data_IF_046039704781
#
_entry.id   IF_046039704781
#
_cell.length_a   1.000
_cell.length_b   1.000
_cell.length_c   1.000
_cell.angle_alpha   90.00
_cell.angle_beta   90.00
_cell.angle_gamma   90.00
#
_symmetry.space_group_name_H-M   'P 1'
#
loop_
_entity.id
_entity.type
_entity.pdbx_description
1 polymer ?
#
# COMPACT_ATOMS: atom_id res chain seq x y z
N UNK A 1 3.11 -36.70 6.08
CA UNK A 1 3.58 -35.43 4.60
C UNK A 1 2.89 -35.54 3.49
N UNK A 2 2.93 -36.65 2.68
CA UNK A 2 2.97 -37.28 1.86
C UNK A 2 0.89 -36.78 2.01
N UNK A 3 0.68 -37.84 3.14
CA UNK A 3 -0.99 -38.37 3.50
C UNK A 3 -1.63 -36.86 4.31
N UNK A 4 -0.64 -36.03 4.96
CA UNK A 4 -1.53 -34.82 5.62
C UNK A 4 -1.39 -34.29 4.08
N UNK A 5 -0.72 -33.68 3.44
CA UNK A 5 -0.72 -32.99 2.09
C UNK A 5 -1.77 -33.62 0.92
N UNK A 6 -2.37 -34.68 1.27
CA UNK A 6 -3.20 -34.77 0.44
C UNK A 6 -2.56 -35.04 -1.20
N UNK A 7 -1.48 -35.26 -1.10
CA UNK A 7 -0.30 -35.85 -2.44
C UNK A 7 0.01 -36.83 -2.62
N UNK A 8 0.69 -36.96 -3.39
CA UNK A 8 1.17 -38.50 -4.02
C UNK A 8 2.42 -38.25 -3.45
N UNK A 9 3.67 -39.62 -2.91
CA UNK A 9 4.95 -39.60 -2.87
C UNK A 9 5.44 -38.65 -3.72
N UNK A 10 5.24 -38.81 -5.09
CA UNK A 10 6.34 -38.31 -6.34
C UNK A 10 5.85 -37.00 -6.52
N UNK A 11 5.16 -36.72 -6.21
CA UNK A 11 4.71 -35.04 -5.58
C UNK A 11 5.15 -34.24 -5.21
N UNK A 12 5.37 -34.90 -3.81
CA UNK A 12 6.00 -34.47 -2.74
C UNK A 12 7.87 -34.68 -2.77
N UNK A 13 8.28 -35.50 -3.76
CA UNK A 13 9.91 -35.53 -3.55
C UNK A 13 10.41 -34.87 -4.98
N UNK A 14 9.19 -34.27 -6.13
CA UNK A 14 9.37 -33.36 -6.94
C UNK A 14 9.35 -31.88 -6.12
N UNK A 15 8.69 -31.41 -5.44
CA UNK A 15 8.18 -30.46 -4.98
C UNK A 15 9.22 -29.96 -3.84
N UNK A 16 9.76 -30.75 -3.20
CA UNK A 16 10.91 -30.70 -2.53
C UNK A 16 12.53 -30.17 -2.91
N UNK A 17 12.74 -31.04 -4.31
CA UNK A 17 13.77 -30.95 -5.27
C UNK A 17 13.68 -29.46 -5.59
N UNK A 18 12.57 -28.81 -6.01
CA UNK A 18 12.02 -27.55 -6.64
C UNK A 18 12.67 -26.65 -5.36
N UNK A 19 12.25 -27.02 -4.11
CA UNK A 19 12.27 -26.14 -2.84
C UNK A 19 14.03 -26.28 -2.78
N UNK A 20 14.54 -27.22 -3.31
CA UNK A 20 16.35 -27.06 -2.72
C UNK A 20 16.69 -26.71 -4.23
N UNK A 21 16.27 -26.15 -5.12
CA UNK A 21 16.69 -25.98 -6.06
C UNK A 21 16.94 -24.39 -6.24
N UNK A 22 15.29 -23.82 -5.45
CA UNK A 22 15.88 -22.10 -4.99
C UNK A 22 16.98 -21.78 -4.06
N UNK A 23 17.58 -22.64 -3.21
CA UNK A 23 18.71 -22.66 -2.42
C UNK A 23 17.23 -22.41 -0.73
N UNK A 24 16.52 -23.21 -1.08
CA UNK A 24 15.81 -23.87 0.55
C UNK A 24 17.03 -24.79 1.31
N UNK A 25 17.28 -24.88 2.58
CA UNK A 25 18.06 -25.88 2.97
C UNK A 25 17.29 -26.75 3.56
N UNK A 26 17.34 -27.48 2.89
CA UNK A 26 15.74 -28.98 3.40
C UNK A 26 16.86 -30.26 2.79
N UNK A 27 16.86 -31.08 4.04
CA UNK A 27 17.84 -31.97 4.36
C UNK A 27 16.71 -32.90 4.91
N UNK A 28 17.36 -34.07 3.66
CA UNK A 28 16.77 -35.65 4.43
C UNK A 28 17.00 -36.24 5.31
N UNK A 29 16.35 -36.76 6.61
CA UNK A 29 16.53 -37.43 7.86
C UNK A 29 15.72 -38.69 7.94
N UNK A 30 16.37 -40.07 7.97
CA UNK A 30 15.77 -40.93 7.66
C UNK A 30 14.78 -41.22 9.34
N UNK A 31 13.79 -41.67 9.24
CA UNK A 31 12.74 -41.67 9.71
C UNK A 31 12.22 -41.06 10.53
N UNK A 32 12.06 -39.56 9.62
CA UNK A 32 11.18 -38.03 10.17
C UNK A 32 11.07 -37.65 8.55
N UNK A 33 11.84 -37.86 7.70
CA UNK A 33 11.42 -37.35 6.08
C UNK A 33 11.79 -36.41 5.92
N UNK A 34 11.65 -35.03 5.70
CA UNK A 34 12.20 -34.28 5.37
C UNK A 34 12.18 -32.93 6.36
N UNK A 35 13.43 -32.78 6.48
CA UNK A 35 14.10 -31.32 8.44
C UNK A 35 14.48 -29.91 6.94
N UNK A 36 13.77 -28.94 7.48
CA UNK A 36 14.41 -27.65 7.27
C UNK A 36 15.85 -27.36 8.23
N UNK A 37 16.90 -27.15 8.26
CA UNK A 37 17.76 -26.75 8.57
C UNK A 37 17.38 -25.50 9.98
N UNK A 38 17.39 -25.50 10.73
CA UNK A 38 17.98 -24.23 11.87
C UNK A 38 17.93 -22.72 11.50
N UNK A 39 17.17 -22.07 11.75
CA UNK A 39 17.39 -20.72 11.14
C UNK A 39 17.40 -20.41 10.01
N UNK A 40 16.49 -21.32 9.03
CA UNK A 40 16.49 -20.89 7.36
C UNK A 40 14.53 -20.35 7.93
N UNK A 41 14.91 -18.78 7.76
CA UNK A 41 13.93 -17.95 7.72
C UNK A 41 13.80 -17.78 6.35
N UNK A 42 12.60 -17.13 5.78
CA UNK A 42 12.11 -16.53 4.57
C UNK A 42 13.59 -16.29 3.74
N UNK A 43 13.81 -16.85 2.47
CA UNK A 43 14.86 -17.17 1.24
C UNK A 43 15.30 -15.22 1.35
N UNK A 44 16.89 -15.23 1.31
CA UNK A 44 16.82 -13.81 1.33
C UNK A 44 16.16 -13.03 0.16
N UNK A 45 15.80 -12.15 0.09
CA UNK A 45 15.14 -11.16 -0.92
C UNK A 45 16.49 -10.44 -1.83
N UNK A 46 16.71 -11.75 -2.86
CA UNK A 46 18.43 -11.19 -3.60
C UNK A 46 18.02 -9.78 -4.33
N UNK A 47 17.47 -8.60 -3.29
CA UNK A 47 18.13 -7.38 -3.87
C UNK A 47 19.36 -7.40 -5.22
N UNK A 48 18.88 -6.48 -6.61
CA UNK A 48 20.39 -5.88 -7.07
C UNK A 48 20.41 -4.14 -6.26
N UNK A 49 21.20 -3.99 -6.99
CA UNK A 49 21.63 -2.31 -6.32
C UNK A 49 20.52 -1.27 -7.41
N UNK A 50 19.97 -1.29 -8.39
CA UNK A 50 19.11 -0.45 -8.85
C UNK A 50 17.56 -1.36 -8.18
N UNK A 51 16.97 -2.48 -7.53
CA UNK A 51 16.00 -2.94 -6.78
C UNK A 51 15.86 -1.95 -5.67
N UNK A 52 17.29 -2.02 -4.48
CA UNK A 52 17.50 -1.27 -3.35
C UNK A 52 17.50 0.26 -3.39
N UNK A 53 17.92 0.82 -4.83
CA UNK A 53 17.61 2.22 -4.69
C UNK A 53 16.53 2.68 -4.96
N UNK A 54 15.55 1.99 -5.86
CA UNK A 54 14.05 2.08 -5.59
C UNK A 54 13.22 1.74 -4.90
N UNK A 55 13.44 0.97 -4.15
CA UNK A 55 12.93 0.91 -2.50
C UNK A 55 13.31 2.52 -1.75
N UNK A 56 14.90 2.39 -1.54
CA UNK A 56 14.96 3.71 -0.73
C UNK A 56 14.49 4.85 -1.74
N UNK A 57 13.90 4.97 -2.92
CA UNK A 57 13.49 6.22 -3.54
C UNK A 57 12.28 6.55 -2.86
N UNK A 58 11.55 5.25 -2.90
CA UNK A 58 9.87 4.97 -2.56
C UNK A 58 9.64 4.99 -0.79
N UNK A 59 10.87 4.76 -0.13
CA UNK A 59 11.00 5.02 1.19
C UNK A 59 11.07 6.51 1.62
N UNK A 60 11.96 7.00 0.94
CA UNK A 60 12.27 8.59 1.18
C UNK A 60 11.01 9.44 1.21
N UNK A 61 10.24 8.64 -0.39
CA UNK A 61 9.04 9.65 -0.47
C UNK A 61 8.08 9.40 0.82
N UNK A 62 7.68 8.42 1.29
CA UNK A 62 6.67 8.36 2.24
C UNK A 62 7.16 9.07 3.46
N UNK A 63 8.58 8.96 3.57
CA UNK A 63 9.21 9.87 5.09
C UNK A 63 8.54 10.97 5.07
N UNK A 64 8.52 12.08 3.63
CA UNK A 64 7.97 13.11 3.50
C UNK A 64 6.41 13.78 3.30
N UNK A 65 5.99 12.59 2.34
CA UNK A 65 4.56 12.74 2.63
C UNK A 65 3.51 11.94 3.25
N UNK A 66 3.95 10.55 3.77
CA UNK A 66 3.08 9.65 4.67
C UNK A 66 2.80 10.14 5.77
N UNK A 67 1.81 9.61 6.62
CA UNK A 67 1.36 9.80 7.71
C UNK A 67 2.11 9.54 9.10
N UNK A 68 2.48 9.89 10.03
CA UNK A 68 2.84 9.64 11.25
C UNK A 68 3.43 8.39 11.51
N UNK A 69 2.29 7.73 11.23
CA UNK A 69 2.43 5.75 11.19
C UNK A 69 3.25 5.50 9.87
N UNK A 70 2.94 6.04 8.67
CA UNK A 70 3.60 5.28 7.77
C UNK A 70 5.28 5.99 7.43
N UNK A 71 5.46 7.01 8.32
CA UNK A 71 6.71 7.79 8.55
C UNK A 71 7.68 7.06 9.44
N UNK A 72 7.43 6.50 10.50
CA UNK A 72 8.13 5.61 11.56
C UNK A 72 8.51 3.92 10.61
N UNK A 73 7.05 3.50 10.01
CA UNK A 73 7.06 2.34 9.61
C UNK A 73 8.11 2.05 8.01
N UNK A 74 8.45 3.54 7.39
CA UNK A 74 9.47 3.60 6.43
C UNK A 74 11.21 3.42 7.29
N UNK A 75 11.27 3.95 8.67
CA UNK A 75 12.64 3.92 8.80
C UNK A 75 12.63 2.34 9.36
N UNK A 76 11.85 1.82 9.99
CA UNK A 76 11.65 0.65 10.34
C UNK A 76 11.94 -0.55 9.08
N UNK A 77 11.21 -0.33 8.07
CA UNK A 77 11.72 -0.92 6.38
C UNK A 77 13.03 -0.61 6.09
N UNK A 78 13.09 0.49 6.69
CA UNK A 78 15.01 0.94 5.72
C UNK A 78 15.66 -0.32 7.19
N UNK A 79 15.86 -0.25 8.35
CA UNK A 79 16.31 -1.00 9.01
C UNK A 79 16.27 -2.67 8.62
N UNK A 80 14.77 -3.00 8.56
CA UNK A 80 14.90 -4.28 8.73
C UNK A 80 15.69 -4.89 7.48
N UNK A 81 15.68 -3.78 6.02
CA UNK A 81 16.23 -4.70 4.62
C UNK A 81 17.77 -4.62 5.22
N UNK A 82 18.21 -3.10 5.78
CA UNK A 82 19.78 -3.30 5.85
C UNK A 82 20.32 -4.74 6.98
N UNK A 83 19.40 -5.37 7.90
CA UNK A 83 19.81 -5.74 8.41
C UNK A 83 20.00 -7.43 8.17
N UNK A 84 19.46 -7.76 6.95
CA UNK A 84 19.91 -9.07 6.26
C UNK A 84 20.53 -8.39 4.88
N UNK A 85 21.30 -7.40 4.89
CA UNK A 85 22.29 -7.44 3.63
C UNK A 85 23.13 -7.46 4.13
N UNK A 86 24.24 -7.94 2.85
CA UNK A 86 25.60 -7.89 3.35
C UNK A 86 26.32 -6.32 3.61
N UNK A 87 27.40 -6.69 4.29
CA UNK A 87 27.92 -5.00 4.21
C UNK A 87 28.08 -3.77 3.47
N UNK A 88 28.68 -4.54 2.49
CA UNK A 88 28.82 -3.64 1.18
C UNK A 88 27.25 -3.29 0.55
N UNK A 89 26.22 -4.46 0.39
CA UNK A 89 24.89 -3.78 0.07
C UNK A 89 24.27 -2.78 0.85
N UNK A 90 24.41 -3.16 1.71
CA UNK A 90 24.05 -2.36 3.25
C UNK A 90 24.10 -1.12 3.17
N UNK A 91 25.58 -0.83 3.14
CA UNK A 91 26.57 0.37 2.56
C UNK A 91 25.61 1.08 1.40
N UNK A 92 25.87 1.30 0.60
CA UNK A 92 24.93 0.98 -1.07
C UNK A 92 23.76 1.57 -0.72
N UNK A 93 22.68 0.70 -0.24
CA UNK A 93 21.62 1.04 0.57
C UNK A 93 21.11 2.30 0.95
N UNK A 94 22.09 2.45 2.47
CA UNK A 94 21.84 3.47 3.00
C UNK A 94 22.46 4.91 2.75
N UNK A 95 23.38 4.47 1.78
CA UNK A 95 24.24 6.01 1.31
C UNK A 95 23.56 6.16 -0.25
N UNK A 96 22.33 5.48 -0.75
CA UNK A 96 22.00 5.90 -2.27
C UNK A 96 21.51 7.06 -2.51
N UNK A 97 22.23 7.51 -3.57
CA UNK A 97 22.76 9.28 -4.19
C UNK A 97 21.42 9.47 -4.25
N UNK A 98 20.29 9.40 -3.54
CA UNK A 98 18.57 9.62 -4.23
C UNK A 98 17.66 10.59 -3.00
N UNK A 99 17.49 11.62 -3.56
CA UNK A 99 17.04 12.46 -2.58
C UNK A 99 15.72 12.87 -3.03
N UNK A 100 14.36 13.09 -2.12
CA UNK A 100 13.04 13.08 -2.18
C UNK A 100 12.58 14.28 -1.54
N UNK A 101 13.56 15.22 -1.76
CA UNK A 101 13.08 16.65 -1.04
C UNK A 101 12.02 17.24 -1.89
N UNK A 102 11.23 17.71 -0.34
CA UNK A 102 9.17 18.52 -0.77
C UNK A 102 9.88 20.14 -0.85
N UNK A 103 11.11 20.08 -2.04
CA UNK A 103 11.43 22.05 -2.13
C UNK A 103 10.52 22.62 -3.32
N UNK A 104 9.74 23.98 -2.11
CA UNK A 104 8.68 24.76 -3.02
C UNK A 104 7.25 24.23 -2.61
N UNK A 105 6.89 22.94 -1.91
CA UNK A 105 5.63 22.55 -1.52
C UNK A 105 4.99 22.45 -0.56
N UNK A 106 4.08 23.46 -0.61
CA UNK A 106 3.05 23.74 0.57
C UNK A 106 2.88 22.40 1.36
N UNK A 107 3.10 22.73 3.07
CA UNK A 107 2.88 21.68 3.52
C UNK A 107 1.66 21.15 3.69
N UNK A 108 1.74 19.79 3.68
CA UNK A 108 -0.07 18.80 3.20
C UNK A 108 -0.67 19.71 4.77
N UNK A 109 -1.60 20.14 4.75
CA UNK A 109 -2.36 20.02 6.02
C UNK A 109 -2.72 18.78 6.83
N UNK A 110 -2.17 19.19 8.04
CA UNK A 110 -2.61 18.00 9.11
C UNK A 110 -4.88 17.18 8.97
N UNK A 111 -4.39 15.92 8.65
CA UNK A 111 -5.86 15.45 8.95
C UNK A 111 -6.33 15.60 10.13
N UNK A 112 -7.22 16.36 10.57
CA UNK A 112 -8.01 15.73 12.09
C UNK A 112 -8.34 14.24 12.32
N UNK A 113 -8.34 13.20 11.49
CA UNK A 113 -8.57 11.85 11.77
C UNK A 113 -7.68 11.65 11.65
N UNK A 114 -7.84 10.05 12.43
CA UNK A 114 -6.83 8.94 12.20
C UNK A 114 -6.20 8.54 11.10
N UNK A 115 -5.63 8.39 10.25
CA UNK A 115 -5.27 8.30 8.67
C UNK A 115 -4.81 6.47 8.78
N UNK A 116 -4.51 6.27 9.52
CA UNK A 116 -4.59 4.62 10.00
C UNK A 116 -5.54 3.57 10.01
N UNK A 117 -6.81 4.48 10.86
CA UNK A 117 -8.04 4.12 10.56
C UNK A 117 -8.69 3.80 9.48
N UNK A 118 -8.69 5.07 8.74
CA UNK A 118 -8.99 5.29 7.33
C UNK A 118 -8.27 4.04 6.74
N UNK A 119 -7.01 3.48 6.56
CA UNK A 119 -7.03 2.24 6.16
C UNK A 119 -6.93 1.09 6.40
N UNK A 120 -7.27 1.06 7.86
CA UNK A 120 -8.04 -0.45 8.47
C UNK A 120 -9.52 -0.33 7.84
N UNK A 121 -10.17 0.41 8.07
CA UNK A 121 -11.59 0.21 7.13
C UNK A 121 -11.35 -0.05 5.77
N UNK A 122 -10.38 0.35 5.13
CA UNK A 122 -10.48 0.18 3.38
C UNK A 122 -10.06 -0.94 3.54
N UNK A 123 -9.33 -2.13 4.38
CA UNK A 123 -9.06 -3.21 4.17
C UNK A 123 -10.20 -4.16 4.92
N UNK A 124 -11.02 -3.56 5.82
CA UNK A 124 -12.00 -4.57 5.88
C UNK A 124 -13.06 -4.33 5.37
N UNK A 125 -13.12 -3.28 4.44
CA UNK A 125 -14.62 -3.04 3.82
C UNK A 125 -15.73 -2.56 4.51
N UNK A 126 -15.18 -1.74 5.59
CA UNK A 126 -16.00 -1.01 7.05
C UNK A 126 -16.36 0.30 6.13
N UNK A 127 -17.76 0.74 6.29
CA UNK A 127 -18.16 1.78 6.15
C UNK A 127 -17.87 2.94 6.77
N UNK A 128 -17.75 4.19 6.43
CA UNK A 128 -17.14 5.51 6.90
C UNK A 128 -18.52 5.99 7.41
N UNK A 129 -18.63 6.76 8.58
CA UNK A 129 -19.15 8.00 8.49
C UNK A 129 -18.41 9.17 8.94
N UNK A 130 -18.53 10.30 8.05
CA UNK A 130 -18.23 11.67 7.85
C UNK A 130 -18.47 12.60 8.28
N UNK A 131 -18.23 13.52 9.16
CA UNK A 131 -18.86 14.99 9.26
C UNK A 131 -17.63 15.63 7.86
N UNK A 132 -17.93 16.51 7.05
CA UNK A 132 -17.43 16.60 5.86
C UNK A 132 -17.48 17.92 5.87
N UNK A 133 -16.66 19.33 5.96
CA UNK A 133 -16.48 19.97 5.22
C UNK A 133 -16.22 20.24 3.61
N UNK A 134 -17.47 20.94 2.70
CA UNK A 134 -17.11 20.88 1.18
C UNK A 134 -16.08 22.02 0.90
N UNK A 135 -16.33 22.60 -0.25
CA UNK A 135 -15.04 23.47 -0.78
C UNK A 135 -16.02 24.63 -0.79
N UNK A 136 -17.28 25.05 -0.46
CA UNK A 136 -18.08 26.09 -0.34
C UNK A 136 -18.06 26.21 1.18
N UNK A 137 -17.50 25.38 2.14
CA UNK A 137 -17.38 25.92 3.50
C UNK A 137 -19.01 24.95 4.35
N UNK A 138 -19.91 24.27 3.13
CA UNK A 138 -20.90 23.32 3.76
C UNK A 138 -20.58 22.14 4.75
N UNK A 139 -21.57 22.37 5.84
CA UNK A 139 -21.26 21.23 6.49
C UNK A 139 -21.94 19.91 6.09
N UNK A 140 -21.62 18.97 6.29
CA UNK A 140 -22.57 17.78 5.96
C UNK A 140 -21.96 16.16 6.41
N UNK A 141 -23.11 15.32 6.57
CA UNK A 141 -22.84 14.17 6.77
C UNK A 141 -23.01 13.37 5.26
N UNK A 142 -22.03 12.46 6.11
CA UNK A 142 -21.60 12.01 4.40
C UNK A 142 -21.23 10.07 4.65
N UNK A 143 -22.22 8.83 4.14
CA UNK A 143 -21.63 7.41 4.22
C UNK A 143 -21.44 7.40 3.56
N UNK A 144 -19.71 6.43 3.58
CA UNK A 144 -19.01 6.39 2.01
C UNK A 144 -18.36 5.06 2.26
N UNK A 145 -18.00 4.39 1.08
CA UNK A 145 -17.33 2.90 1.25
C UNK A 145 -15.96 3.21 0.58
N UNK A 146 -14.96 3.24 1.59
CA UNK A 146 -13.60 4.04 1.14
C UNK A 146 -12.97 3.02 0.73
N UNK A 147 -12.14 3.04 -0.65
CA UNK A 147 -11.75 2.49 -1.66
C UNK A 147 -9.98 2.07 -1.81
N UNK A 148 -9.97 3.34 -1.79
CA UNK A 148 -8.35 4.12 -0.94
C UNK A 148 -7.94 4.76 -0.88
N UNK A 149 -7.02 5.34 0.00
CA UNK A 149 -6.37 6.39 0.57
C UNK A 149 -5.06 7.02 -0.41
N UNK A 150 -4.84 8.17 -0.78
CA UNK A 150 -4.51 8.68 -1.69
C UNK A 150 -3.51 9.80 -1.22
N UNK A 151 -1.80 9.55 -1.33
CA UNK A 151 -1.00 10.70 -1.14
C UNK A 151 -0.57 11.79 -2.19
N UNK A 152 -1.25 13.00 -2.79
CA UNK A 152 -0.77 13.70 -3.16
C UNK A 152 0.10 14.99 -2.73
N UNK A 153 0.90 15.59 -3.52
CA UNK A 153 2.19 16.38 -3.09
C UNK A 153 1.23 17.29 -2.03
N UNK A 154 0.14 17.89 -2.26
CA UNK A 154 -0.14 19.01 -1.05
C UNK A 154 -1.58 18.54 -0.93
N UNK A 155 -1.89 16.89 -0.87
CA UNK A 155 -3.02 16.28 -0.29
C UNK A 155 -2.86 15.25 0.29
N UNK A 156 -4.05 14.95 1.08
CA UNK A 156 -4.77 13.31 1.26
C UNK A 156 -5.74 13.52 1.06
N UNK A 157 -6.08 12.33 0.42
CA UNK A 157 -7.95 11.83 -0.10
C UNK A 157 -8.19 10.56 -0.31
N UNK A 158 -9.66 10.85 0.48
CA UNK A 158 -10.39 9.09 0.61
C UNK A 158 -10.94 9.20 -0.32
N UNK A 159 -10.18 8.12 -1.72
CA UNK A 159 -11.58 7.68 -2.49
C UNK A 159 -12.61 6.93 -2.28
N UNK A 160 -14.02 6.84 -2.53
CA UNK A 160 -14.99 6.08 -2.03
C UNK A 160 -16.29 6.84 -2.91
N UNK A 161 -17.23 5.83 -2.77
CA UNK A 161 -18.68 5.70 -3.24
C UNK A 161 -19.34 6.02 -2.12
N UNK A 162 -19.72 7.61 -2.36
CA UNK A 162 -20.81 8.16 -1.27
C UNK A 162 -22.11 7.74 -1.39
N UNK A 163 -22.71 7.55 -0.47
CA UNK A 163 -24.59 6.89 -0.65
C UNK A 163 -24.90 7.95 -0.73
N UNK A 164 -24.94 9.18 -0.41
CA UNK A 164 -25.87 9.92 -0.87
C UNK A 164 -25.82 10.49 -2.06
N UNK A 165 -24.58 10.81 -2.62
CA UNK A 165 -24.53 11.38 -4.12
C UNK A 165 -24.52 10.41 -4.89
N UNK A 166 -24.54 8.79 -4.78
CA UNK A 166 -24.76 7.67 -5.39
C UNK A 166 -23.55 7.63 -6.57
N UNK A 167 -22.52 7.94 -6.33
CA UNK A 167 -21.21 8.44 -6.82
C UNK A 167 -20.00 7.99 -6.56
N UNK A 168 -18.97 7.97 -7.43
CA UNK A 168 -17.31 8.38 -6.64
C UNK A 168 -17.16 9.58 -6.39
N UNK A 169 -16.50 9.85 -5.46
CA UNK A 169 -16.29 10.92 -5.08
C UNK A 169 -14.63 10.95 -3.90
N UNK A 170 -13.86 11.85 -3.83
CA UNK A 170 -12.69 12.23 -3.56
C UNK A 170 -12.92 13.32 -2.13
N UNK A 171 -12.47 12.88 -1.07
CA UNK A 171 -12.85 13.74 0.12
C UNK A 171 -11.44 13.77 0.77
N UNK A 172 -10.97 14.90 0.86
CA UNK A 172 -9.85 15.91 1.30
C UNK A 172 -9.90 15.31 3.25
N UNK A 173 -8.70 14.80 3.50
CA UNK A 173 -8.79 14.10 4.83
C UNK A 173 -8.45 15.74 5.58
N UNK A 174 -8.12 16.68 5.40
CA UNK A 174 -8.20 17.76 5.96
C UNK A 174 -9.04 18.71 6.13
N UNK A 175 -10.47 18.11 5.26
CA UNK A 175 -11.55 18.46 5.39
C UNK A 175 -12.69 17.93 6.87
N UNK A 176 -12.18 16.67 7.23
CA UNK A 176 -12.88 15.25 7.08
C UNK A 176 -13.00 16.38 9.36
N UNK A 177 -14.11 16.65 9.29
CA UNK A 177 -14.19 17.23 11.12
C UNK A 177 -14.57 16.08 11.97
N UNK A 178 -15.00 14.98 11.68
CA UNK A 178 -15.38 14.13 12.14
C UNK A 178 -15.47 12.55 11.72
N UNK A 179 -15.24 11.31 11.98
CA UNK A 179 -14.91 9.85 11.22
C UNK A 179 -15.66 9.12 13.00
N UNK A 180 -16.76 8.25 11.75
CA UNK A 180 -16.95 6.93 12.46
C UNK A 180 -16.24 5.40 11.66
N UNK A 181 -15.66 4.80 12.23
CA UNK A 181 -15.60 3.63 11.13
C UNK A 181 -16.74 3.05 11.64
N UNK A 182 -17.47 2.59 10.92
CA UNK A 182 -18.78 2.04 11.27
C UNK A 182 -18.38 -0.12 11.44
N UNK A 183 -19.01 -0.88 11.95
CA UNK A 183 -19.14 -2.40 11.94
C UNK A 183 -19.61 -2.81 10.60
N UNK A 184 -20.72 -1.80 9.76
CA UNK A 184 -21.45 -2.22 8.99
C UNK A 184 -20.28 -2.30 7.49
N UNK A 185 -20.31 -3.44 6.92
CA UNK A 185 -19.40 -3.41 5.54
C UNK A 185 -20.36 -3.49 4.30
N UNK A 186 -19.52 -2.39 3.07
CA UNK A 186 -20.11 -2.70 2.21
C UNK A 186 -19.90 -4.19 1.17
N UNK A 187 -21.00 -4.54 0.20
CA UNK A 187 -21.03 -6.05 -0.20
C UNK A 187 -19.98 -5.92 -1.35
N UNK A 188 -20.08 -4.87 -2.07
CA UNK A 188 -19.52 -4.94 -3.00
C UNK A 188 -17.81 -5.06 -3.43
N UNK A 189 -17.39 -5.65 -3.93
CA UNK A 189 -16.20 -5.95 -3.73
C UNK A 189 -15.22 -4.48 -4.29
N UNK A 190 -14.19 -4.33 -3.68
CA UNK A 190 -13.67 -2.71 -3.41
C UNK A 190 -12.77 -3.13 -4.52
N UNK A 191 -11.87 -4.07 -5.08
CA UNK A 191 -11.18 -3.80 -6.33
C UNK A 191 -11.95 -3.55 -7.48
N UNK A 192 -13.14 -4.41 -7.38
CA UNK A 192 -13.96 -3.94 -8.83
C UNK A 192 -14.38 -2.57 -9.06
N UNK A 193 -14.88 -1.99 -7.63
CA UNK A 193 -14.87 -0.58 -7.34
C UNK A 193 -14.00 0.26 -7.69
N UNK A 194 -12.90 0.00 -7.14
CA UNK A 194 -12.09 0.92 -7.49
C UNK A 194 -10.98 0.96 -9.24
N UNK A 195 -11.72 -0.08 -9.50
CA UNK A 195 -11.23 -0.18 -11.27
C UNK A 195 -11.80 0.60 -11.96
N UNK A 196 -13.64 0.44 -11.44
CA UNK A 196 -14.62 1.10 -12.09
C UNK A 196 -14.48 2.94 -11.65
N UNK A 197 -13.71 3.17 -10.87
CA UNK A 197 -13.68 4.61 -10.36
C UNK A 197 -12.46 4.74 -11.60
N UNK A 198 -11.47 4.42 -11.29
CA UNK A 198 -9.76 4.51 -11.95
C UNK A 198 -10.40 4.40 -13.74
N UNK A 199 -11.20 3.45 -13.96
CA UNK A 199 -11.62 3.58 -15.49
C UNK A 199 -12.21 5.79 -15.70
N UNK A 200 -13.03 5.96 -14.80
CA UNK A 200 -13.84 7.44 -14.77
C UNK A 200 -12.87 7.94 -14.75
N UNK A 201 -11.85 8.37 -13.84
CA UNK A 201 -10.93 9.20 -13.48
C UNK A 201 -9.73 9.01 -14.43
N UNK A 202 -9.70 8.48 -15.64
CA UNK A 202 -8.39 8.40 -16.80
C UNK A 202 -9.94 9.10 -17.99
N UNK A 203 -11.01 8.39 -18.15
CA UNK A 203 -11.76 8.95 -18.71
C UNK A 203 -11.88 10.72 -18.91
N UNK A 204 -12.39 10.97 -17.50
CA UNK A 204 -12.32 12.33 -16.93
C UNK A 204 -10.97 13.65 -17.62
N UNK A 205 -9.69 13.01 -17.16
CA UNK A 205 -8.36 13.08 -17.61
C UNK A 205 -8.22 13.64 -19.17
N UNK A 206 -8.73 12.73 -19.51
CA UNK A 206 -8.42 12.38 -21.44
C UNK A 206 -9.83 13.74 -21.58
N UNK A 207 -10.49 13.66 -21.76
CA UNK A 207 -11.48 14.95 -21.52
C UNK A 207 -10.78 16.39 -21.17
N UNK A 208 -10.59 16.09 -20.12
CA UNK A 208 -10.01 17.90 -19.85
C UNK A 208 -8.41 18.32 -20.77
N UNK A 209 -7.85 17.02 -20.80
CA UNK A 209 -6.46 17.18 -21.96
C UNK A 209 -7.03 17.87 -23.05
N UNK A 210 -7.77 17.41 -23.74
CA UNK A 210 -8.56 17.55 -25.20
C UNK A 210 -9.22 18.73 -24.96
N UNK A 211 -9.76 19.24 -24.10
CA UNK A 211 -10.22 20.51 -24.05
C UNK A 211 -9.72 21.58 -23.32
N UNK A 212 -8.23 21.49 -23.06
CA UNK A 212 -7.26 22.37 -22.81
C UNK A 212 -6.40 22.64 -24.31
N UNK A 213 -6.42 21.92 -24.94
CA UNK A 213 -5.88 21.46 -26.30
C UNK A 213 -6.55 22.14 -27.32
N UNK A 214 -7.92 22.19 -27.13
CA UNK A 214 -9.26 22.96 -28.01
C UNK A 214 -8.52 24.27 -28.14
N UNK A 215 -8.73 24.84 -26.56
CA UNK A 215 -8.11 26.26 -25.66
C UNK A 215 -7.14 26.81 -26.31
N UNK A 216 -6.30 26.30 -26.79
CA UNK A 216 -4.65 26.58 -27.26
C UNK A 216 -4.97 26.76 -28.92
N UNK A 217 -5.98 26.69 -29.72
CA UNK A 217 -5.82 26.71 -30.43
C UNK A 217 -6.69 27.80 -31.47
#
# INVERSE_FOLDING_TARGET
MAEELEVSVRTLYRDIVSLQSTGVPIRGEAGVGYVLDEGYDLPPLMFNSDELEAVMMGLRHVQVRGDEQLIRTASDVIAKIAAVLSPEARDEFIEAPLYAPDVGVEPIPSARIELSDVRKAIRGQNKLRLIYEDAQGEMSERLIWPLSLTFFAQSRMIVAWCELRKDFRAFRTDRVEQMDVLEERYRENRVALRDRWWKMELARRERVAAEKAALRM
#
